data_IF_149582854194
#
_entry.id   IF_149582854194
#
_cell.length_a   1.000
_cell.length_b   1.000
_cell.length_c   1.000
_cell.angle_alpha   90.00
_cell.angle_beta   90.00
_cell.angle_gamma   90.00
#
_symmetry.space_group_name_H-M   'P 1'
#
loop_
_entity.id
_entity.type
_entity.pdbx_description
1 polymer ?
#
# COMPACT_ATOMS: atom_id res chain seq x y z
N UNK A 1 46.91 -4.74 -7.33
CA UNK A 1 46.39 -4.25 -6.80
C UNK A 1 45.24 -4.25 -7.11
N UNK A 2 44.30 -4.64 -6.75
CA UNK A 2 42.78 -4.35 -6.88
C UNK A 2 42.39 -3.50 -6.97
N UNK A 3 42.48 -2.60 -5.88
CA UNK A 3 41.83 -1.70 -5.37
C UNK A 3 41.63 0.07 -6.85
N UNK A 4 43.09 -0.39 -7.33
CA UNK A 4 43.20 0.96 -7.99
C UNK A 4 42.44 0.66 -9.45
N UNK A 5 41.92 -0.81 -9.82
CA UNK A 5 41.34 -0.93 -11.02
C UNK A 5 39.81 -1.09 -10.64
N UNK A 6 39.44 -0.51 -9.86
CA UNK A 6 38.26 -0.26 -9.50
C UNK A 6 38.03 1.33 -9.44
N UNK A 7 39.24 1.79 -9.43
CA UNK A 7 39.06 3.95 -9.71
C UNK A 7 38.87 3.94 -11.21
N UNK A 8 39.28 2.83 -12.18
CA UNK A 8 38.68 3.54 -13.61
C UNK A 8 37.05 2.98 -14.16
N UNK A 9 36.59 2.84 -13.03
CA UNK A 9 35.32 2.44 -13.42
C UNK A 9 34.00 3.28 -13.10
N UNK A 10 33.03 3.80 -13.89
CA UNK A 10 31.71 4.85 -13.77
C UNK A 10 31.31 4.25 -12.82
N UNK A 11 31.00 5.74 -11.76
CA UNK A 11 30.02 5.06 -10.91
C UNK A 11 28.97 4.77 -11.14
N UNK A 12 28.50 3.81 -10.46
CA UNK A 12 26.62 3.11 -10.62
C UNK A 12 26.10 4.30 -10.07
N UNK A 13 26.13 4.95 -8.97
CA UNK A 13 24.97 5.97 -8.15
C UNK A 13 24.46 6.71 -8.76
N UNK A 14 23.01 6.80 -8.14
CA UNK A 14 22.22 8.09 -8.90
C UNK A 14 22.07 8.94 -7.88
N UNK A 15 22.01 9.92 -8.65
CA UNK A 15 22.04 11.23 -7.57
C UNK A 15 20.57 11.46 -7.05
N UNK A 16 20.23 11.24 -5.61
CA UNK A 16 19.57 11.66 -5.42
C UNK A 16 19.09 13.24 -4.69
N UNK A 17 18.19 14.00 -4.59
CA UNK A 17 17.36 14.03 -4.71
C UNK A 17 17.09 14.50 -6.72
N UNK A 18 18.10 14.87 -7.02
CA UNK A 18 17.75 15.72 -8.42
C UNK A 18 17.26 13.93 -9.83
N UNK A 19 17.49 12.93 -9.13
CA UNK A 19 17.53 11.64 -10.02
C UNK A 19 17.03 11.03 -9.42
N UNK A 20 15.64 10.43 -10.00
CA UNK A 20 14.71 9.44 -9.10
C UNK A 20 15.03 8.30 -10.19
N UNK A 21 15.01 7.18 -9.17
CA UNK A 21 14.87 5.63 -9.80
C UNK A 21 13.51 5.44 -10.77
N UNK A 22 13.40 4.99 -11.68
CA UNK A 22 12.24 4.40 -12.04
C UNK A 22 11.87 3.08 -11.42
N UNK A 23 10.60 3.12 -10.32
CA UNK A 23 10.31 2.43 -9.66
C UNK A 23 9.36 0.84 -10.61
N UNK A 24 9.02 0.04 -10.53
CA UNK A 24 8.29 -1.14 -11.33
C UNK A 24 7.05 -0.77 -11.20
N UNK A 25 5.97 -1.22 -12.10
CA UNK A 25 4.89 -1.32 -12.07
C UNK A 25 4.43 -2.31 -11.30
N UNK A 26 4.70 -2.82 -10.41
CA UNK A 26 4.36 -3.87 -9.18
C UNK A 26 5.21 -3.54 -7.70
N UNK A 27 5.79 -2.17 -7.85
CA UNK A 27 6.34 -1.66 -6.50
C UNK A 27 5.48 -1.59 -5.60
N UNK A 28 5.36 -1.75 -4.30
CA UNK A 28 4.34 -1.50 -3.36
C UNK A 28 4.70 -0.08 -2.67
N UNK A 29 4.22 0.50 -2.74
CA UNK A 29 4.70 1.82 -2.32
C UNK A 29 2.82 1.83 -1.25
N UNK A 30 3.04 3.83 -1.07
CA UNK A 30 1.51 3.89 -0.13
C UNK A 30 0.62 3.55 -0.78
N UNK A 31 -0.44 2.57 0.24
CA UNK A 31 -1.68 2.15 -0.08
C UNK A 31 -2.15 3.50 -0.38
N UNK A 32 -3.49 3.38 -1.67
CA UNK A 32 -4.21 4.60 -1.84
C UNK A 32 -5.77 3.88 -2.16
N UNK A 33 -6.51 4.35 -1.43
CA UNK A 33 -8.34 3.83 -1.37
C UNK A 33 -8.77 5.00 -1.64
N UNK A 34 -10.05 4.58 -2.45
CA UNK A 34 -10.88 5.83 -2.94
C UNK A 34 -12.08 5.23 -1.81
N UNK A 35 -12.37 6.10 -1.12
CA UNK A 35 -14.09 6.21 -0.30
C UNK A 35 -15.09 5.63 -0.71
N UNK A 36 -15.71 6.43 -2.17
CA UNK A 36 -16.78 5.74 -2.99
C UNK A 36 -17.24 4.66 -3.15
N UNK A 37 -15.57 3.63 -3.38
CA UNK A 37 -15.41 2.31 -4.19
C UNK A 37 -15.43 1.55 -3.27
N UNK A 38 -15.37 1.74 -1.65
CA UNK A 38 -15.62 1.31 -0.54
C UNK A 38 -17.01 0.78 0.03
N UNK A 39 -17.01 -0.96 0.13
CA UNK A 39 -18.59 -1.02 0.84
C UNK A 39 -18.51 -1.19 2.38
N UNK A 40 -17.25 -0.84 2.76
CA UNK A 40 -16.89 -1.34 4.23
C UNK A 40 -17.06 -2.95 4.26
N UNK A 41 -16.51 -3.65 4.11
CA UNK A 41 -16.53 -5.44 3.81
C UNK A 41 -15.68 -5.72 4.74
N UNK A 42 -14.49 -4.92 5.27
CA UNK A 42 -13.74 -5.51 6.15
C UNK A 42 -12.51 -6.45 6.16
N UNK A 43 -12.62 -6.62 4.46
CA UNK A 43 -11.13 -7.94 4.37
C UNK A 43 -10.02 -7.15 4.24
N UNK A 44 -9.99 -6.09 4.43
CA UNK A 44 -8.64 -5.49 4.66
C UNK A 44 -7.95 -5.52 5.76
N UNK A 45 -8.73 -5.72 6.90
CA UNK A 45 -8.13 -5.83 8.13
C UNK A 45 -7.96 -7.26 8.70
N UNK A 46 -8.82 -8.37 7.86
CA UNK A 46 -8.67 -10.00 8.50
C UNK A 46 -7.27 -10.40 7.62
N UNK A 47 -6.95 -9.86 6.60
CA UNK A 47 -5.77 -10.10 5.83
C UNK A 47 -4.93 -9.61 5.70
N UNK A 48 -4.33 -8.60 6.63
CA UNK A 48 -3.62 -7.97 7.22
C UNK A 48 -2.77 -9.08 8.37
N UNK A 49 -1.73 -9.09 8.70
CA UNK A 49 -0.67 -9.82 10.05
C UNK A 49 -0.73 -9.02 11.32
N UNK A 50 -0.92 -7.80 11.13
CA UNK A 50 -1.21 -6.98 12.20
C UNK A 50 -2.35 -6.20 12.43
N UNK A 51 -3.49 -6.94 11.75
CA UNK A 51 -4.70 -6.46 11.85
C UNK A 51 -5.65 -4.72 11.87
N UNK A 52 -4.62 -4.41 10.63
CA UNK A 52 -4.35 -3.35 10.79
C UNK A 52 -5.12 -2.89 8.86
N UNK A 53 -6.06 -2.00 8.41
CA UNK A 53 -6.53 -0.87 9.21
C UNK A 53 -7.63 -1.06 9.72
N UNK A 54 -7.91 0.99 10.49
CA UNK A 54 -9.11 0.90 11.23
C UNK A 54 -10.09 1.40 10.12
N UNK A 55 -11.35 0.66 10.07
CA UNK A 55 -12.19 0.53 9.36
C UNK A 55 -13.82 0.60 10.52
N UNK A 56 -14.25 2.30 10.17
CA UNK A 56 -15.70 1.98 11.19
C UNK A 56 -17.06 2.78 9.93
N UNK A 57 -17.73 1.61 10.11
CA UNK A 57 -19.14 1.72 9.23
C UNK A 57 -20.26 1.33 10.06
N UNK A 58 -21.53 1.98 9.57
CA UNK A 58 -22.61 2.02 9.93
C UNK A 58 -23.68 1.23 8.95
N UNK A 59 -24.29 0.77 9.28
CA UNK A 59 -25.77 -0.10 9.02
C UNK A 59 -26.64 1.17 8.94
N UNK A 60 -27.05 0.99 7.17
CA UNK A 60 -27.91 1.69 7.13
C UNK A 60 -29.38 0.67 7.21
N UNK A 61 -30.39 1.38 8.00
CA UNK A 61 -31.50 0.43 7.71
C UNK A 61 -32.93 0.01 6.34
N UNK A 62 -32.48 1.76 5.95
CA UNK A 62 -33.09 1.35 5.04
C UNK A 62 -33.09 0.97 3.86
N UNK A 63 -31.87 0.31 3.13
CA UNK A 63 -30.68 -0.59 2.53
C UNK A 63 -30.56 -1.54 2.64
N UNK A 64 -30.04 -1.82 4.14
CA UNK A 64 -29.47 -3.07 4.37
C UNK A 64 -28.20 -2.95 3.79
N UNK A 65 -27.35 -2.02 3.70
CA UNK A 65 -25.74 -1.60 3.05
C UNK A 65 -25.04 -1.02 4.24
N UNK A 66 -23.98 -1.25 4.35
CA UNK A 66 -22.67 -0.71 5.32
C UNK A 66 -22.69 0.61 4.58
N UNK A 67 -22.40 1.42 5.03
CA UNK A 67 -21.70 2.95 4.78
C UNK A 67 -20.13 2.98 5.79
N UNK A 68 -19.42 3.14 5.03
CA UNK A 68 -18.06 3.85 5.51
C UNK A 68 -17.97 4.90 5.87
N UNK A 69 -17.61 5.08 7.22
CA UNK A 69 -17.75 6.68 8.07
C UNK A 69 -16.64 7.05 7.89
N UNK A 70 -15.02 5.98 8.33
CA UNK A 70 -13.99 6.67 8.76
C UNK A 70 -13.24 5.54 8.06
N UNK A 71 -11.70 5.71 7.99
CA UNK A 71 -10.83 4.27 7.03
C UNK A 71 -9.38 5.37 7.53
N UNK A 72 -8.66 4.71 8.59
CA UNK A 72 -7.43 5.03 8.53
C UNK A 72 -7.00 3.90 8.67
N UNK A 73 -5.09 4.87 8.24
CA UNK A 73 -3.90 3.54 7.46
C UNK A 73 -3.02 4.18 8.47
N UNK A 74 -1.90 3.67 9.63
CA UNK A 74 -1.03 4.21 9.88
C UNK A 74 0.29 3.51 9.28
N UNK A 75 0.68 4.19 8.19
CA UNK A 75 2.08 4.07 7.79
C UNK A 75 3.10 3.73 8.47
N UNK A 76 3.08 4.22 9.69
CA UNK A 76 4.46 3.80 10.27
C UNK A 76 4.82 2.20 10.82
N UNK A 77 3.34 1.58 10.63
CA UNK A 77 3.52 0.33 11.15
C UNK A 77 2.88 -0.28 10.10
N UNK A 78 2.53 -0.40 9.19
CA UNK A 78 2.07 -1.18 7.86
C UNK A 78 3.80 -1.27 7.08
N UNK A 79 3.52 -2.73 6.87
CA UNK A 79 4.42 -3.66 6.14
C UNK A 79 4.71 -3.77 4.71
N UNK A 80 3.62 -2.95 4.08
CA UNK A 80 3.61 -2.62 2.82
C UNK A 80 3.70 -4.05 2.02
N UNK A 81 3.05 -5.08 2.33
CA UNK A 81 2.61 -6.30 2.01
C UNK A 81 1.30 -6.49 0.90
N UNK A 82 0.68 -5.78 0.85
CA UNK A 82 -0.23 -5.47 -0.67
C UNK A 82 -0.78 -6.58 -0.64
N UNK A 83 -1.21 -7.43 0.28
CA UNK A 83 -2.06 -8.19 0.49
C UNK A 83 -3.38 -8.17 0.01
N UNK A 84 -4.15 -7.05 1.04
CA UNK A 84 -5.24 -6.28 0.22
C UNK A 84 -6.07 -6.08 -1.25
N UNK A 85 -4.94 -5.48 -1.86
CA UNK A 85 -4.98 -5.50 -2.85
C UNK A 85 -5.34 -6.59 -4.01
N UNK A 86 -4.92 -7.68 -3.52
CA UNK A 86 -5.20 -9.15 -3.94
C UNK A 86 -6.20 -9.23 -4.21
N UNK A 87 -6.99 -9.14 -2.57
CA UNK A 87 -7.96 -10.11 -2.21
C UNK A 87 -9.51 -9.36 -2.68
N UNK A 88 -9.27 -7.25 -3.43
CA UNK A 88 -9.84 -6.91 -3.97
C UNK A 88 -10.66 -7.33 -4.99
N UNK A 89 -9.64 -7.78 -5.60
CA UNK A 89 -10.12 -8.01 -7.31
C UNK A 89 -11.05 -9.38 -7.12
N UNK A 90 -11.27 -10.11 -5.67
CA UNK A 90 -12.39 -11.17 -5.40
C UNK A 90 -13.80 -10.96 -5.48
N UNK A 91 -13.36 -9.80 -4.83
CA UNK A 91 -15.14 -9.53 -3.80
C UNK A 91 -16.06 -8.57 -5.14
N UNK A 92 -15.04 -7.74 -6.39
CA UNK A 92 -15.71 -7.26 -7.54
C UNK A 92 -16.69 -8.25 -8.46
#
# INVERSE_FOLDING_TARGET
>A
MITLSHASRLPVTIQYPYEKLITSERFRGRIHVEFDKCIACEVCVRVCPIDLPVVDSKLETDIRRKRLLNYSIDFGIGIFCGNWGIYLWSIS
#
